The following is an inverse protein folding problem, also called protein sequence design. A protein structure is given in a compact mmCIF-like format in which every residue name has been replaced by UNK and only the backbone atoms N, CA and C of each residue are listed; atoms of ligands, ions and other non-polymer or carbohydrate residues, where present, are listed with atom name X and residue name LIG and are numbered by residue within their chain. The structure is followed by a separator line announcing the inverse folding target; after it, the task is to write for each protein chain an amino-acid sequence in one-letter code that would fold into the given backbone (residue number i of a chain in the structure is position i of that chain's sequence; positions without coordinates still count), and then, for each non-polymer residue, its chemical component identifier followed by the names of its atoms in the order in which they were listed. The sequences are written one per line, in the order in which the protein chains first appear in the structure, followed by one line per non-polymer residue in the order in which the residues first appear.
data_IF_878707085155
#
_entry.id   IF_878707085155
#
_cell.length_a   1.000
_cell.length_b   1.000
_cell.length_c   1.000
_cell.angle_alpha   90.00
_cell.angle_beta   90.00
_cell.angle_gamma   90.00
#
_symmetry.space_group_name_H-M   'P 1'
#
loop_
_entity.id
_entity.type
_entity.pdbx_description
1 polymer ?
#
# COMPACT_ATOMS: atom_id res chain seq x y z
N UNK A 1 -26.10 -60.45 -23.12
CA UNK A 1 -25.42 -59.57 -22.53
C UNK A 1 -25.34 -58.12 -22.74
N UNK A 2 -26.22 -57.62 -22.82
CA UNK A 2 -26.79 -55.92 -23.11
C UNK A 2 -26.24 -54.97 -22.76
N UNK A 3 -25.41 -53.79 -23.04
CA UNK A 3 -24.61 -53.18 -22.51
C UNK A 3 -25.24 -51.82 -23.04
N UNK A 4 -25.97 -51.44 -21.62
CA UNK A 4 -26.69 -50.17 -21.69
C UNK A 4 -26.06 -48.82 -21.70
N UNK A 5 -25.02 -48.08 -22.94
CA UNK A 5 -25.09 -46.92 -22.66
C UNK A 5 -26.41 -45.96 -21.92
N UNK A 6 -26.27 -45.43 -20.88
CA UNK A 6 -26.65 -44.22 -19.90
C UNK A 6 -25.86 -42.88 -20.31
N UNK A 7 -26.32 -42.40 -21.46
CA UNK A 7 -26.56 -41.35 -21.46
C UNK A 7 -26.29 -40.16 -20.32
N UNK A 8 -25.61 -39.57 -19.45
CA UNK A 8 -25.85 -38.45 -18.56
C UNK A 8 -25.96 -37.19 -18.74
N UNK A 9 -26.89 -36.45 -18.92
CA UNK A 9 -27.43 -35.54 -19.58
C UNK A 9 -27.51 -34.24 -18.26
N UNK A 10 -26.13 -33.16 -17.64
CA UNK A 10 -25.91 -32.50 -16.66
C UNK A 10 -26.52 -31.27 -17.04
N UNK A 11 -27.69 -31.06 -17.10
CA UNK A 11 -28.65 -29.45 -17.36
C UNK A 11 -28.44 -29.39 -15.84
N UNK A 12 -27.94 -28.25 -15.26
CA UNK A 12 -28.07 -26.95 -14.86
C UNK A 12 -27.37 -26.06 -14.35
N UNK A 13 -27.42 -24.74 -15.37
CA UNK A 13 -26.95 -23.48 -15.04
C UNK A 13 -27.83 -22.32 -14.39
N UNK A 14 -28.43 -22.48 -13.22
CA UNK A 14 -29.66 -21.81 -12.86
C UNK A 14 -28.72 -20.75 -12.44
N UNK A 15 -29.21 -19.70 -12.54
CA UNK A 15 -29.29 -18.19 -13.01
C UNK A 15 -28.03 -17.68 -12.37
N UNK A 16 -27.06 -17.27 -12.63
CA UNK A 16 -26.53 -16.03 -12.04
C UNK A 16 -27.36 -14.96 -11.68
N UNK A 17 -27.57 -14.50 -9.82
CA UNK A 17 -27.48 -13.22 -9.67
C UNK A 17 -26.44 -12.65 -10.35
N UNK A 18 -26.90 -11.24 -10.89
CA UNK A 18 -26.26 -10.56 -10.82
C UNK A 18 -25.67 -9.87 -9.62
N UNK A 19 -24.61 -10.73 -8.86
CA UNK A 19 -24.01 -10.16 -7.61
C UNK A 19 -23.46 -9.65 -8.54
N UNK A 20 -23.15 -7.83 -8.15
CA UNK A 20 -21.78 -6.89 -8.63
C UNK A 20 -20.79 -7.30 -7.54
N UNK A 21 -19.42 -7.11 -7.87
CA UNK A 21 -18.18 -7.17 -7.14
C UNK A 21 -18.80 -7.12 -5.89
N UNK A 22 -18.56 -8.06 -4.70
CA UNK A 22 -18.25 -7.74 -3.07
C UNK A 22 -17.41 -6.95 -2.96
N UNK A 23 -17.64 -6.81 -1.46
CA UNK A 23 -16.86 -4.93 -1.25
C UNK A 23 -14.74 -6.34 -0.55
N UNK A 24 -15.40 -7.12 -0.36
CA UNK A 24 -13.85 -8.46 0.03
C UNK A 24 -13.18 -8.17 -1.04
N UNK A 25 -13.53 -8.25 -2.32
CA UNK A 25 -12.43 -8.14 -3.60
C UNK A 25 -12.28 -6.68 -3.98
N UNK A 26 -13.34 -5.62 -4.15
CA UNK A 26 -12.93 -4.44 -4.21
C UNK A 26 -12.05 -3.51 -3.22
N UNK A 27 -11.43 -4.19 -2.15
CA UNK A 27 -10.00 -3.95 -1.62
C UNK A 27 -8.93 -4.74 -1.78
N UNK A 28 -9.21 -6.08 -2.72
CA UNK A 28 -7.75 -6.59 -2.67
C UNK A 28 -6.62 -5.93 -3.73
N UNK A 29 -6.83 -5.37 -4.98
CA UNK A 29 -5.72 -4.28 -5.23
C UNK A 29 -4.94 -3.83 -4.03
N UNK A 30 -5.24 -3.40 -2.75
CA UNK A 30 -4.63 -3.09 -1.66
C UNK A 30 -3.98 -3.75 -1.22
N UNK A 31 -4.58 -4.98 -1.34
CA UNK A 31 -3.47 -6.03 -0.62
C UNK A 31 -2.02 -6.11 -0.59
N UNK A 32 -1.12 -6.92 -0.43
CA UNK A 32 0.36 -7.10 -0.87
C UNK A 32 0.89 -7.91 -1.99
N UNK A 33 -0.30 -8.86 -2.23
CA UNK A 33 -0.19 -9.55 -3.69
C UNK A 33 -0.74 -8.68 -5.14
N UNK A 34 -2.02 -7.74 -4.49
CA UNK A 34 -2.54 -7.06 -5.56
C UNK A 34 -1.54 -5.62 -5.74
N UNK A 35 -0.67 -5.25 -5.15
CA UNK A 35 0.27 -4.40 -5.45
C UNK A 35 1.62 -4.56 -6.71
N UNK A 36 1.51 -6.17 -6.64
CA UNK A 36 1.99 -6.75 -8.34
C UNK A 36 0.95 -6.66 -9.28
N UNK A 37 0.17 -5.92 -9.04
CA UNK A 37 -0.83 -5.89 -10.86
C UNK A 37 -0.02 -4.79 -11.68
N UNK A 38 0.08 -5.10 -13.02
CA UNK A 38 0.50 -3.97 -14.03
C UNK A 38 -0.79 -3.45 -14.17
N UNK A 39 0.08 -2.19 -14.89
CA UNK A 39 -1.63 -0.86 -14.83
C UNK A 39 -2.44 -1.90 -16.36
N UNK A 40 -1.68 -2.66 -17.01
CA UNK A 40 -3.17 -3.50 -18.35
C UNK A 40 -3.71 -4.53 -17.18
N UNK A 41 -3.15 -4.73 -16.01
CA UNK A 41 -4.20 -5.65 -15.10
C UNK A 41 -5.28 -4.95 -14.12
N UNK A 42 -4.54 -4.19 -13.80
CA UNK A 42 -5.54 -2.83 -13.08
C UNK A 42 -6.53 -2.55 -14.24
N UNK A 43 -6.76 -2.46 -15.35
CA UNK A 43 -7.78 -2.39 -16.37
C UNK A 43 -8.94 -3.80 -16.31
N UNK A 44 -8.15 -4.18 -16.26
CA UNK A 44 -8.67 -5.98 -16.81
C UNK A 44 -9.54 -6.13 -14.90
N UNK A 45 -8.92 -5.54 -14.18
CA UNK A 45 -9.90 -6.00 -12.89
C UNK A 45 -11.02 -4.77 -12.90
N UNK A 46 -10.46 -3.39 -12.99
CA UNK A 46 -11.45 -2.53 -13.10
C UNK A 46 -13.00 -2.87 -13.77
N UNK A 47 -13.04 -3.69 -14.81
CA UNK A 47 -13.80 -4.11 -15.98
C UNK A 47 -14.72 -5.31 -15.01
N UNK A 48 -13.93 -6.03 -14.36
CA UNK A 48 -15.14 -7.34 -13.32
C UNK A 48 -15.93 -7.07 -13.04
N UNK A 49 -17.04 -7.63 -13.40
CA UNK A 49 -18.51 -7.46 -12.71
C UNK A 49 -19.14 -7.85 -11.68
N UNK A 50 -18.71 -9.69 -11.93
CA UNK A 50 -19.13 -10.50 -10.79
C UNK A 50 -17.78 -10.88 -9.62
N UNK A 51 -18.26 -11.55 -8.53
CA UNK A 51 -17.54 -11.81 -7.64
C UNK A 51 -16.61 -13.51 -8.50
N UNK A 52 -17.11 -14.19 -9.56
CA UNK A 52 -16.38 -15.68 -9.87
C UNK A 52 -15.72 -15.05 -11.10
N UNK A 53 -15.88 -13.91 -11.52
CA UNK A 53 -14.72 -12.90 -12.28
C UNK A 53 -13.70 -12.42 -11.81
N UNK A 54 -13.58 -11.98 -10.40
CA UNK A 54 -12.73 -11.57 -9.55
C UNK A 54 -12.07 -12.55 -8.96
N UNK A 55 -12.72 -13.95 -8.47
CA UNK A 55 -11.79 -14.84 -8.16
C UNK A 55 -11.05 -15.93 -9.09
N UNK A 56 -11.37 -15.46 -10.60
CA UNK A 56 -10.58 -16.62 -11.46
C UNK A 56 -9.54 -15.51 -12.00
N UNK A 57 -9.77 -14.52 -12.23
CA UNK A 57 -8.53 -13.11 -12.04
C UNK A 57 -7.48 -13.80 -11.13
N UNK A 58 -7.88 -13.64 -9.41
CA UNK A 58 -7.07 -13.76 -8.78
C UNK A 58 -5.98 -14.85 -8.69
N UNK A 59 -6.97 -15.99 -9.06
CA UNK A 59 -6.21 -17.65 -9.43
C UNK A 59 -5.05 -17.74 -10.78
N UNK A 60 -5.53 -16.67 -11.31
CA UNK A 60 -4.94 -16.67 -12.50
C UNK A 60 -3.59 -15.92 -12.70
N UNK A 61 -3.51 -15.11 -11.72
CA UNK A 61 -2.96 -14.05 -11.36
C UNK A 61 -2.19 -14.41 -10.49
N UNK A 62 -2.23 -15.33 -9.69
CA UNK A 62 -0.88 -15.97 -8.52
C UNK A 62 -0.37 -17.07 -9.36
N UNK A 63 -1.11 -18.09 -10.26
CA UNK A 63 -0.91 -18.41 -11.13
C UNK A 63 0.46 -18.49 -12.04
N UNK A 64 -0.10 -17.37 -12.89
CA UNK A 64 1.71 -17.12 -13.94
C UNK A 64 2.29 -15.94 -12.98
N UNK A 65 2.57 -16.01 -11.62
CA UNK A 65 3.61 -15.63 -10.60
C UNK A 65 4.31 -16.67 -9.74
N UNK A 66 4.17 -17.99 -10.51
CA UNK A 66 4.37 -18.95 -9.36
C UNK A 66 3.99 -19.74 -7.98
N UNK A 67 2.96 -19.25 -8.27
CA UNK A 67 1.45 -20.00 -7.45
C UNK A 67 1.70 -19.64 -5.97
N UNK A 68 1.82 -20.64 -5.08
CA UNK A 68 1.85 -21.01 -3.69
C UNK A 68 2.98 -20.11 -3.31
N UNK A 69 4.37 -20.26 -3.64
CA UNK A 69 5.67 -19.97 -3.51
C UNK A 69 5.61 -18.44 -3.72
N UNK A 70 5.30 -17.79 -4.98
CA UNK A 70 4.80 -16.35 -4.99
C UNK A 70 4.12 -15.76 -3.54
N UNK A 71 2.71 -16.22 -3.19
CA UNK A 71 2.16 -16.23 -2.27
C UNK A 71 2.71 -16.38 -0.91
N UNK A 72 3.51 -16.78 -0.80
CA UNK A 72 4.57 -17.38 0.52
C UNK A 72 5.54 -16.14 1.10
N UNK A 73 6.17 -15.83 -0.19
CA UNK A 73 7.40 -14.93 -0.52
C UNK A 73 6.77 -13.72 -0.09
N UNK A 74 5.39 -12.95 -1.11
CA UNK A 74 4.54 -12.02 -0.57
C UNK A 74 4.27 -11.75 0.64
N UNK A 75 3.25 -13.14 1.14
CA UNK A 75 3.19 -13.34 2.32
C UNK A 75 4.21 -12.53 3.55
N UNK A 76 5.47 -13.07 3.87
CA UNK A 76 6.54 -13.12 4.48
C UNK A 76 7.42 -11.99 4.52
N UNK A 77 7.21 -10.97 3.39
CA UNK A 77 7.69 -9.81 3.40
C UNK A 77 6.35 -8.87 3.77
N UNK A 78 4.87 -9.01 3.56
CA UNK A 78 4.18 -7.82 4.55
C UNK A 78 3.85 -8.53 5.77
N UNK A 79 4.62 -9.60 6.05
CA UNK A 79 4.83 -9.93 7.97
C UNK A 79 6.00 -8.95 8.15
N UNK A 80 7.07 -9.04 7.69
CA UNK A 80 8.38 -8.22 7.81
C UNK A 80 8.05 -6.59 7.83
N UNK A 81 7.43 -6.13 6.79
CA UNK A 81 6.26 -4.64 6.92
C UNK A 81 6.03 -4.29 8.15
N UNK A 82 4.92 -4.82 8.06
CA UNK A 82 3.92 -5.25 9.14
C UNK A 82 4.55 -4.73 11.25
N UNK A 83 5.41 -5.55 11.12
CA UNK A 83 6.64 -5.82 12.26
C UNK A 83 7.69 -4.16 12.43
N UNK A 84 7.98 -4.20 11.08
CA UNK A 84 9.28 -2.76 11.32
C UNK A 84 8.77 -1.78 10.77
N UNK A 85 7.49 -1.40 9.73
CA UNK A 85 7.27 -0.37 9.44
C UNK A 85 5.94 0.57 9.87
N UNK A 86 4.69 -0.35 10.91
CA UNK A 86 3.90 0.15 11.12
C UNK A 86 3.67 1.47 11.97
N UNK A 87 2.39 2.14 11.73
CA UNK A 87 2.09 3.09 12.14
C UNK A 87 0.94 3.45 12.80
N UNK A 88 1.05 3.35 14.46
CA UNK A 88 -0.36 3.35 15.25
C UNK A 88 -0.42 2.27 14.88
N UNK A 89 -2.01 1.84 14.69
CA UNK A 89 -2.91 1.44 14.13
C UNK A 89 -2.58 0.53 12.70
N UNK A 90 -2.00 1.22 12.04
CA UNK A 90 -2.03 0.92 9.91
C UNK A 90 -0.71 -0.36 10.26
N UNK A 91 -1.30 -0.80 9.48
CA UNK A 91 -0.38 -1.93 9.52
C UNK A 91 1.02 -1.69 8.05
N UNK A 92 2.01 -1.94 8.77
CA UNK A 92 3.52 -1.96 7.84
C UNK A 92 3.15 -2.05 6.08
N UNK A 93 2.40 -2.76 6.58
CA UNK A 93 2.12 -3.22 4.99
C UNK A 93 1.12 -2.49 3.87
N UNK A 94 0.22 -1.43 4.64
CA UNK A 94 -0.86 -0.46 3.58
C UNK A 94 0.34 0.54 4.02
N UNK A 95 1.23 0.69 4.36
CA UNK A 95 2.03 2.11 4.04
C UNK A 95 2.94 2.19 3.12
N UNK A 96 2.81 3.48 2.93
CA UNK A 96 4.25 3.46 1.44
C UNK A 96 5.32 2.72 1.80
N UNK A 97 5.55 2.95 2.23
CA UNK A 97 7.12 2.32 3.15
C UNK A 97 7.05 0.95 3.25
N UNK A 98 6.02 0.51 3.30
CA UNK A 98 5.52 -1.17 3.20
C UNK A 98 5.86 -1.67 1.76
N UNK A 99 4.84 -0.87 1.17
CA UNK A 99 4.49 -1.34 -0.18
C UNK A 99 6.22 -0.86 -1.04
N UNK A 100 6.82 -0.48 -0.55
CA UNK A 100 8.13 -0.04 -1.61
C UNK A 100 8.77 -1.84 -0.58
N UNK A 101 8.63 -1.93 0.35
CA UNK A 101 9.57 -3.11 0.45
C UNK A 101 9.13 -4.43 0.32
N UNK A 102 7.94 -4.57 0.08
CA UNK A 102 7.14 -5.22 -0.64
C UNK A 102 7.40 -5.51 -2.00
N UNK A 103 7.57 -4.49 -3.17
CA UNK A 103 7.50 -4.40 -4.30
C UNK A 103 9.42 -4.48 -4.73
N UNK A 104 9.75 -3.69 -3.78
CA UNK A 104 11.29 -3.75 -4.29
C UNK A 104 12.26 -4.29 -3.72
N UNK A 105 12.14 -4.60 -2.30
CA UNK A 105 12.53 -5.55 -1.63
C UNK A 105 12.95 -4.44 -0.32
N UNK A 106 13.78 -4.94 0.67
CA UNK A 106 14.53 -4.05 1.70
C UNK A 106 15.37 -3.02 1.53
N UNK A 107 15.05 -1.99 1.83
CA UNK A 107 15.54 -1.14 2.08
C UNK A 107 16.27 -0.39 3.44
N UNK A 108 17.14 0.14 3.91
CA UNK A 108 17.20 0.56 4.87
C UNK A 108 17.03 1.81 4.42
N UNK A 109 16.77 3.16 5.61
CA UNK A 109 16.47 4.61 5.06
C UNK A 109 17.83 5.48 5.18
N UNK A 110 18.40 5.82 4.13
CA UNK A 110 19.67 7.00 3.96
C UNK A 110 19.78 7.41 4.87
N UNK A 111 18.38 8.66 5.78
CA UNK A 111 18.48 9.16 6.83
C UNK A 111 16.92 9.19 7.28
N UNK A 112 16.85 9.54 8.43
CA UNK A 112 15.72 10.19 8.70
C UNK A 112 16.28 11.57 9.69
N UNK A 113 15.02 12.70 9.37
CA UNK A 113 15.10 13.94 9.89
C UNK A 113 13.48 13.94 10.80
N UNK A 114 13.36 14.22 12.08
CA UNK A 114 12.84 14.66 12.76
C UNK A 114 12.05 16.08 12.36
N UNK A 115 11.02 16.52 11.62
CA UNK A 115 10.35 17.94 11.97
C UNK A 115 9.34 18.35 12.79
N UNK A 116 9.24 19.13 13.49
CA UNK A 116 8.53 19.94 13.96
C UNK A 116 7.45 20.02 13.54
N UNK A 117 5.80 19.20 13.43
CA UNK A 117 4.57 20.12 12.93
C UNK A 117 4.54 21.16 13.15
N UNK A 118 4.36 22.62 12.50
CA UNK A 118 3.84 23.44 13.12
C UNK A 118 2.54 24.29 12.59
N UNK A 119 1.87 24.10 13.75
CA UNK A 119 0.66 24.49 13.82
C UNK A 119 -0.34 24.25 14.22
N UNK A 120 -0.35 23.00 14.74
CA UNK A 120 -1.16 22.33 15.92
C UNK A 120 -1.45 22.85 17.55
N UNK A 121 -2.14 24.20 17.38
CA UNK A 121 -2.46 24.48 18.58
C UNK A 121 -3.58 23.51 19.06
N UNK A 122 -3.20 22.98 20.30
CA UNK A 122 -4.28 21.85 20.86
C UNK A 122 -4.80 23.06 21.85
N UNK A 123 -6.32 23.33 21.59
CA UNK A 123 -7.07 23.78 22.85
C UNK A 123 -7.00 22.34 23.53
N UNK A 124 -6.43 22.87 25.40
CA UNK A 124 -6.86 22.01 26.44
C UNK A 124 -8.26 22.19 26.45
N UNK A 125 -8.64 20.74 26.62
CA UNK A 125 -9.89 20.92 27.01
C UNK A 125 -10.31 20.86 28.51
N UNK A 126 -10.47 22.36 28.85
CA UNK A 126 -10.48 22.77 30.23
C UNK A 126 -10.43 24.21 30.47
N UNK A 127 -9.44 25.10 29.14
CA UNK A 127 -10.40 26.47 28.93
C UNK A 127 -11.77 26.97 28.75
N UNK A 128 -12.37 26.91 30.43
CA UNK A 128 -13.42 27.90 30.28
C UNK A 128 -13.37 28.99 30.02
N UNK A 129 -13.67 29.40 28.89
CA UNK A 129 -13.91 30.59 28.46
C UNK A 129 -14.43 31.55 29.39
N UNK A 130 -13.53 32.38 30.28
CA UNK A 130 -13.92 33.23 31.07
C UNK A 130 -14.56 34.70 29.79
N UNK A 131 -15.71 34.80 30.81
CA UNK A 131 -16.25 35.67 30.23
C UNK A 131 -15.53 37.61 29.96
N UNK A 132 -14.74 37.58 29.71
CA UNK A 132 -14.00 38.69 29.33
C UNK A 132 -14.03 39.02 27.93
N UNK A 133 -14.08 40.04 27.38
CA UNK A 133 -14.48 40.11 25.94
C UNK A 133 -13.45 40.73 25.38
N UNK A 134 -11.83 40.70 26.41
CA UNK A 134 -10.80 40.86 25.63
C UNK A 134 -10.14 39.62 24.82
N UNK A 135 -9.86 39.37 23.34
CA UNK A 135 -9.34 38.95 22.68
C UNK A 135 -8.23 38.19 23.34
N UNK A 136 -7.68 37.01 22.80
CA UNK A 136 -6.20 36.38 23.12
C UNK A 136 -4.78 37.12 22.96
N UNK A 137 -4.32 37.75 24.38
CA UNK A 137 -3.09 38.89 23.09
C UNK A 137 -1.95 37.61 22.54
N UNK A 138 -1.29 38.52 22.40
CA UNK A 138 0.06 37.81 21.22
C UNK A 138 1.21 36.98 22.46
N UNK A 139 0.84 37.81 23.72
CA UNK A 139 1.47 37.03 25.11
C UNK A 139 0.79 35.91 25.41
N UNK A 140 0.03 35.54 25.12
CA UNK A 140 -1.19 34.56 25.58
C UNK A 140 -0.60 33.40 24.67
N UNK A 141 -0.70 33.77 23.33
CA UNK A 141 -0.62 32.57 21.81
C UNK A 141 0.87 32.81 22.00
N UNK A 142 2.10 33.20 22.81
CA UNK A 142 3.80 32.96 22.65
C UNK A 142 3.65 31.80 23.94
N UNK A 143 3.15 32.54 24.66
CA UNK A 143 2.89 31.19 25.45
C UNK A 143 2.25 29.81 25.75
N UNK A 144 1.46 29.86 25.26
CA UNK A 144 0.62 28.48 24.64
C UNK A 144 1.70 27.81 23.58
N UNK A 145 2.67 28.23 22.27
CA UNK A 145 3.61 28.02 21.52
C UNK A 145 4.53 27.55 22.61
N UNK A 146 4.98 27.65 23.54
CA UNK A 146 6.39 27.56 24.85
C UNK A 146 5.83 26.61 25.80
N UNK A 147 4.64 25.72 25.88
CA UNK A 147 4.21 25.15 27.15
C UNK A 147 4.79 24.07 26.44
N UNK A 148 5.25 23.14 27.74
CA UNK A 148 5.87 21.89 27.27
C UNK A 148 4.32 20.59 27.16
N UNK A 149 3.35 21.21 28.35
CA UNK A 149 2.20 20.16 28.06
C UNK A 149 1.50 20.32 26.47
N UNK A 150 2.03 20.82 25.53
CA UNK A 150 1.30 20.88 24.41
C UNK A 150 2.13 19.74 23.64
N UNK A 151 1.53 18.75 23.11
CA UNK A 151 1.69 17.30 22.69
C UNK A 151 2.49 17.87 21.45
N UNK A 152 3.80 18.17 21.20
CA UNK A 152 4.68 18.23 19.96
C UNK A 152 4.52 17.47 19.32
N UNK A 153 3.66 17.46 17.78
CA UNK A 153 3.37 16.32 16.85
C UNK A 153 4.73 16.63 15.97
N UNK A 154 5.65 15.24 15.98
CA UNK A 154 6.80 15.04 15.14
C UNK A 154 6.07 14.53 13.98
N UNK A 155 6.57 15.40 12.77
CA UNK A 155 6.67 13.96 11.34
C UNK A 155 8.10 14.20 11.20
N UNK A 156 8.12 12.53 10.77
CA UNK A 156 9.99 11.91 10.38
C UNK A 156 9.67 12.03 9.05
N UNK A 157 10.44 12.58 8.58
CA UNK A 157 11.05 12.52 7.33
C UNK A 157 12.19 11.12 6.93
N UNK A 158 12.07 10.19 6.42
CA UNK A 158 12.62 9.28 5.81
C UNK A 158 12.87 9.05 4.50
N UNK A 159 14.14 9.48 4.10
CA UNK A 159 15.04 8.84 2.73
C UNK A 159 15.48 7.64 2.80
N UNK A 160 14.87 7.04 1.65
CA UNK A 160 15.29 5.87 0.97
C UNK A 160 16.09 5.94 -0.28
N UNK A 161 17.25 5.25 -0.34
CA UNK A 161 17.94 4.91 -1.48
C UNK A 161 18.08 3.49 -1.70
N UNK A 162 17.87 3.29 -3.27
CA UNK A 162 17.70 2.17 -3.82
C UNK A 162 18.95 2.08 -4.73
N UNK A 163 19.64 1.49 -5.07
CA UNK A 163 20.97 1.19 -5.91
C UNK A 163 20.00 0.79 -7.18
N UNK A 164 20.76 0.99 -8.22
CA UNK A 164 20.26 0.79 -9.90
C UNK A 164 20.23 -0.63 -9.86
N UNK A 165 21.44 -1.45 -9.04
CA UNK A 165 21.09 -2.68 -9.31
C UNK A 165 20.08 -3.96 -8.23
N UNK A 166 19.73 -3.15 -7.33
CA UNK A 166 18.60 -3.78 -6.72
C UNK A 166 17.08 -3.17 -6.71
N UNK A 167 16.85 -2.93 -8.05
CA UNK A 167 15.58 -2.43 -9.08
C UNK A 167 15.45 -2.98 -10.29
N UNK A 168 14.58 -3.34 -10.82
CA UNK A 168 14.12 -3.98 -12.24
C UNK A 168 15.13 -3.48 -13.03
N UNK A 169 15.39 -4.20 -13.68
CA UNK A 169 17.15 -3.85 -15.14
C UNK A 169 16.21 -2.76 -16.04
N UNK A 170 14.81 -2.66 -16.37
CA UNK A 170 14.45 -1.71 -17.31
C UNK A 170 14.42 -0.45 -16.79
N UNK A 171 14.76 0.25 -15.50
CA UNK A 171 14.41 1.07 -14.76
C UNK A 171 15.89 1.44 -14.49
N UNK A 172 16.94 1.13 -15.17
CA UNK A 172 18.73 1.88 -15.27
C UNK A 172 19.09 2.53 -14.74
N UNK A 173 18.58 3.35 -13.11
CA UNK A 173 19.07 4.19 -12.28
C UNK A 173 18.85 4.33 -11.22
N UNK A 174 19.57 4.64 -10.16
CA UNK A 174 18.93 4.80 -8.79
C UNK A 174 17.83 5.16 -8.58
N UNK A 175 16.97 5.30 -7.33
CA UNK A 175 15.87 5.83 -6.51
C UNK A 175 16.49 6.26 -5.68
N UNK A 176 15.69 7.51 -5.31
CA UNK A 176 15.41 8.21 -3.69
C UNK A 176 14.53 8.81 -4.10
N UNK A 177 14.06 8.01 -2.93
CA UNK A 177 12.15 8.41 -2.36
C UNK A 177 12.00 9.22 -1.00
N UNK A 178 11.19 9.85 -0.33
CA UNK A 178 11.47 10.98 0.63
C UNK A 178 9.86 10.82 1.03
N UNK A 179 10.02 10.32 2.23
CA UNK A 179 8.50 9.66 2.55
C UNK A 179 8.25 10.65 3.98
N UNK A 180 7.14 10.85 4.25
CA UNK A 180 6.61 11.40 5.49
C UNK A 180 5.92 11.03 6.56
N UNK A 181 6.39 10.65 7.51
CA UNK A 181 5.27 9.96 8.66
C UNK A 181 5.09 10.73 9.62
N UNK A 182 3.26 10.49 9.47
CA UNK A 182 2.91 11.34 10.48
C UNK A 182 2.10 10.72 11.40
N UNK A 183 3.02 10.15 12.69
CA UNK A 183 2.55 9.17 13.74
C UNK A 183 0.56 9.64 14.58
N UNK A 184 0.65 10.70 14.16
CA UNK A 184 -0.70 11.99 14.84
C UNK A 184 -1.74 11.53 13.54
N UNK A 185 -1.57 11.16 12.80
CA UNK A 185 -2.33 10.60 11.49
C UNK A 185 -2.55 9.00 11.19
N UNK A 186 -1.23 8.55 11.90
CA UNK A 186 -1.26 7.09 11.56
C UNK A 186 -0.41 6.60 9.88
N UNK A 187 -0.71 7.89 8.85
CA UNK A 187 -0.07 7.57 7.73
C UNK A 187 0.83 8.22 7.46
N UNK A 188 1.67 7.43 6.34
CA UNK A 188 2.75 8.19 5.54
C UNK A 188 2.17 8.16 4.65
N UNK A 189 3.26 9.26 3.51
CA UNK A 189 2.83 9.90 2.41
C UNK A 189 4.52 10.59 1.26
N UNK A 190 4.22 10.66 0.23
CA UNK A 190 5.51 10.96 -0.59
C UNK A 190 5.78 12.22 -0.36
N UNK A 191 6.62 12.93 -0.08
CA UNK A 191 7.08 14.34 -0.16
C UNK A 191 7.05 15.30 -0.94
N UNK A 192 6.73 14.29 -2.66
CA UNK A 192 6.43 15.09 -3.60
C UNK A 192 5.81 14.80 -4.46
N UNK A 193 4.72 14.88 -5.29
CA UNK A 193 4.25 14.23 -6.90
C UNK A 193 5.18 13.79 -7.69
N UNK A 194 6.14 14.59 -7.86
CA UNK A 194 6.95 13.95 -8.70
C UNK A 194 7.86 12.58 -8.41
N UNK A 195 8.04 12.37 -6.98
CA UNK A 195 8.37 11.09 -6.35
C UNK A 195 7.32 9.96 -6.49
N UNK A 196 6.05 10.18 -6.38
CA UNK A 196 5.27 9.32 -6.98
C UNK A 196 5.04 8.40 -8.23
N UNK A 197 4.95 9.78 -9.19
CA UNK A 197 5.19 9.16 -10.68
C UNK A 197 6.16 8.34 -11.03
N UNK A 198 7.36 8.73 -10.36
CA UNK A 198 8.93 7.88 -10.91
C UNK A 198 8.58 6.78 -10.00
N UNK A 199 7.66 6.34 -8.46
CA UNK A 199 7.90 5.31 -8.01
C UNK A 199 6.81 4.54 -8.24
N UNK A 200 5.29 4.87 -8.76
CA UNK A 200 4.36 4.17 -10.17
C UNK A 200 5.27 3.61 -11.37
N UNK A 201 5.92 3.97 -11.79
CA UNK A 201 6.56 3.71 -13.08
C UNK A 201 7.70 2.48 -11.84
N UNK A 202 8.82 2.73 -11.47
CA UNK A 202 9.34 1.21 -11.14
C UNK A 202 8.27 0.49 -10.56
N UNK A 203 7.28 0.60 -9.88
CA UNK A 203 6.47 -0.36 -9.29
C UNK A 203 5.99 -1.02 -10.32
N UNK A 204 5.49 -0.02 -11.30
CA UNK A 204 4.95 -1.40 -12.68
C UNK A 204 5.85 -2.28 -13.57
N UNK A 205 7.23 -1.73 -13.59
CA UNK A 205 8.66 -2.33 -13.77
C UNK A 205 8.74 -3.76 -13.06
N UNK A 206 8.82 -3.40 -11.80
CA UNK A 206 8.92 -4.24 -10.91
C UNK A 206 7.80 -5.06 -10.93
N UNK A 207 6.41 -4.86 -10.94
CA UNK A 207 5.40 -6.20 -11.73
C UNK A 207 5.85 -6.58 -12.54
N UNK A 208 6.12 -6.01 -13.74
CA UNK A 208 6.46 -7.04 -14.93
C UNK A 208 7.46 -7.90 -14.78
N UNK A 209 8.48 -7.15 -13.96
CA UNK A 209 9.36 -7.88 -14.10
C UNK A 209 9.32 -9.36 -13.18
N UNK A 210 8.57 -9.51 -12.02
CA UNK A 210 8.46 -10.64 -11.48
C UNK A 210 7.03 -11.09 -12.23
N UNK A 211 5.89 -11.15 -13.15
CA UNK A 211 5.89 -11.19 -13.97
C UNK A 211 6.54 -12.50 -14.87
N UNK A 212 7.77 -11.67 -15.51
CA UNK A 212 8.21 -12.42 -16.85
C UNK A 212 9.18 -13.30 -16.11
N UNK A 213 9.45 -12.99 -14.46
CA UNK A 213 10.73 -14.09 -14.07
C UNK A 213 9.76 -15.66 -13.55
N UNK A 214 8.53 -15.40 -13.79
CA UNK A 214 7.64 -16.65 -12.99
C UNK A 214 7.46 -17.66 -14.41
N UNK A 215 7.82 -17.23 -15.53
CA UNK A 215 7.90 -17.32 -17.16
C UNK A 215 9.33 -18.26 -17.16
N UNK A 216 8.63 -20.03 -17.10
CA UNK A 216 10.05 -20.58 -17.33
C UNK A 216 10.78 -19.95 -18.40
N UNK A 217 11.94 -19.51 -18.64
CA UNK A 217 13.06 -19.61 -20.04
C UNK A 217 12.71 -20.88 -20.62
N UNK A 218 11.87 -20.56 -21.47
CA UNK A 218 12.00 -21.92 -22.53
C UNK A 218 13.43 -22.14 -23.06
N UNK A 219 13.85 -23.68 -22.99
CA UNK A 219 14.98 -24.04 -23.16
C UNK A 219 14.82 -23.86 -24.91
#
# INVERSE_FOLDING_TARGET
MKRIAAAVTIVLCTGAALAGVSRSYKDWPKTPIGYYMTNDEKKQWSALQTDAEAERFIKDFIARRGGETFTREVAQNAEKADKYLSIGKTPGSETVRGKMMILLGPAAPASATKKKKAGEVHMAPGTVMGTDLSGPTMQDMQAATNDPGNATTFITEYTYTYPAAALPPAYGKALTVKIEVDPGKETDRLSSYSAEKELDKVYELAAQAKLAAAKPATP
#
